data_IF_278102218732
#
_entry.id   IF_278102218732
#
_cell.length_a   1.000
_cell.length_b   1.000
_cell.length_c   1.000
_cell.angle_alpha   90.00
_cell.angle_beta   90.00
_cell.angle_gamma   90.00
#
_symmetry.space_group_name_H-M   'P 1'
#
loop_
_entity.id
_entity.type
_entity.pdbx_description
1 polymer ?
#
# COMPACT_ATOMS: atom_id res chain seq x y z
N UNK A 1 -11.16 13.38 18.39
CA UNK A 1 -9.74 12.71 17.76
C UNK A 1 -9.47 13.28 16.80
N UNK A 2 -7.79 14.14 16.51
CA UNK A 2 -8.15 14.62 15.22
C UNK A 2 -6.38 14.91 14.92
N UNK A 3 -6.07 14.68 13.84
CA UNK A 3 -4.83 15.73 13.24
C UNK A 3 -4.88 16.33 12.88
N UNK A 4 -3.95 17.59 13.42
CA UNK A 4 -3.43 19.13 12.54
C UNK A 4 -2.51 19.41 12.14
N UNK A 5 -2.01 19.47 11.03
CA UNK A 5 -0.72 19.71 10.40
C UNK A 5 -0.77 21.53 10.20
N UNK A 6 -0.39 22.14 10.37
CA UNK A 6 0.08 23.82 10.22
C UNK A 6 1.03 24.66 9.67
N UNK A 7 1.09 24.97 8.39
CA UNK A 7 2.42 25.59 7.88
C UNK A 7 3.60 25.17 8.07
N UNK A 8 3.50 23.57 7.83
CA UNK A 8 4.68 22.56 8.30
C UNK A 8 5.77 22.96 6.85
N UNK A 9 6.91 23.38 7.29
CA UNK A 9 7.94 23.60 6.80
C UNK A 9 9.46 23.31 6.84
N UNK A 10 10.27 22.86 6.06
CA UNK A 10 11.59 22.34 6.21
C UNK A 10 12.43 22.96 4.64
N UNK A 11 13.48 23.61 5.24
CA UNK A 11 14.80 23.97 4.28
C UNK A 11 16.33 23.18 4.89
N UNK A 12 16.69 23.41 3.64
CA UNK A 12 18.23 22.58 3.45
C UNK A 12 19.13 23.49 3.11
N UNK A 13 19.39 24.31 3.70
CA UNK A 13 20.05 25.47 2.93
C UNK A 13 19.39 26.62 2.60
N UNK A 14 19.79 26.82 1.02
CA UNK A 14 18.85 27.82 0.13
C UNK A 14 17.67 26.58 -0.30
N UNK A 15 17.25 25.19 -0.38
CA UNK A 15 16.63 24.36 -0.87
C UNK A 15 15.49 24.25 0.10
N UNK A 16 14.16 24.76 -0.63
CA UNK A 16 12.97 24.43 0.22
C UNK A 16 12.28 22.81 -0.06
N UNK A 17 11.91 22.09 0.71
CA UNK A 17 12.07 20.83 0.82
C UNK A 17 10.12 20.28 0.94
N UNK A 18 9.64 21.17 2.19
CA UNK A 18 8.63 21.08 2.44
C UNK A 18 8.28 22.62 2.43
N UNK A 19 7.05 23.30 2.03
CA UNK A 19 6.88 24.49 1.97
C UNK A 19 5.71 25.28 1.82
N UNK A 20 5.17 25.67 3.35
CA UNK A 20 4.03 26.18 4.22
C UNK A 20 2.62 24.47 3.94
N UNK A 21 3.13 23.70 4.00
CA UNK A 21 1.85 22.25 4.28
C UNK A 21 1.40 23.26 5.32
N UNK A 22 -0.29 22.49 5.43
CA UNK A 22 -1.48 22.96 6.03
C UNK A 22 -2.28 21.99 5.95
N UNK A 23 -3.08 20.70 6.63
CA UNK A 23 -3.83 19.79 6.42
C UNK A 23 -4.58 19.31 7.72
N UNK A 24 -5.74 19.13 7.75
CA UNK A 24 -6.46 18.40 8.64
C UNK A 24 -6.79 17.07 8.24
N UNK A 25 -7.02 16.37 9.67
CA UNK A 25 -8.04 15.03 9.46
C UNK A 25 -8.55 14.94 10.93
N UNK A 26 -9.72 15.27 10.37
CA UNK A 26 -11.10 15.10 11.52
C UNK A 26 -11.81 13.73 12.19
N UNK A 27 -11.28 12.80 11.44
CA UNK A 27 -12.22 11.45 11.63
C UNK A 27 -11.50 10.63 11.12
N UNK A 28 -11.37 9.45 11.57
CA UNK A 28 -10.51 8.33 11.30
C UNK A 28 -10.79 7.90 9.56
N UNK A 29 -9.95 7.59 9.15
CA UNK A 29 -10.17 7.09 7.16
C UNK A 29 -8.62 7.20 7.31
N UNK A 30 -8.32 7.41 5.64
CA UNK A 30 -7.11 7.61 5.11
C UNK A 30 -6.71 8.76 4.52
N UNK A 31 -5.78 9.59 4.60
CA UNK A 31 -4.65 10.73 4.04
C UNK A 31 -4.13 10.14 3.48
N UNK A 32 -3.68 10.73 2.48
CA UNK A 32 -2.86 10.17 1.29
C UNK A 32 -1.70 11.49 1.19
N UNK A 33 -0.59 11.32 1.05
CA UNK A 33 0.59 12.43 0.63
C UNK A 33 1.12 11.93 -0.84
N UNK A 34 0.88 12.37 -1.53
CA UNK A 34 0.65 12.06 -3.26
C UNK A 34 2.04 13.05 -3.48
N UNK A 35 2.60 12.40 -4.79
CA UNK A 35 3.80 13.30 -5.10
C UNK A 35 5.12 12.03 -6.24
N UNK A 36 5.73 13.04 -6.49
CA UNK A 36 7.02 12.58 -7.39
C UNK A 36 8.13 12.20 -6.22
N UNK A 37 8.95 11.12 -6.80
CA UNK A 37 9.94 11.28 -5.74
C UNK A 37 10.67 12.60 -5.25
N UNK A 38 11.36 12.75 -4.43
CA UNK A 38 11.90 13.90 -4.00
C UNK A 38 10.79 15.11 -3.94
N UNK A 39 9.70 15.26 -4.39
CA UNK A 39 8.38 15.91 -3.65
C UNK A 39 7.94 16.43 -2.51
N UNK A 40 8.97 16.18 -1.40
CA UNK A 40 8.77 16.29 0.15
C UNK A 40 8.07 15.25 1.25
N UNK A 41 7.44 14.05 0.46
CA UNK A 41 6.63 12.87 1.52
C UNK A 41 7.14 12.27 2.64
N UNK A 42 8.15 11.58 2.60
CA UNK A 42 8.68 10.87 3.38
C UNK A 42 9.54 12.51 4.51
N UNK A 43 10.08 13.30 3.83
CA UNK A 43 10.39 14.55 4.71
C UNK A 43 9.11 15.09 5.86
N UNK A 44 7.97 15.26 5.02
CA UNK A 44 7.08 15.79 5.98
C UNK A 44 6.12 14.37 6.94
N UNK A 45 6.33 13.29 6.71
CA UNK A 45 6.16 11.99 7.59
C UNK A 45 7.26 12.34 8.58
N UNK A 46 8.36 12.46 8.40
CA UNK A 46 9.57 12.47 9.46
C UNK A 46 8.89 13.88 10.15
N UNK A 47 8.88 15.06 9.90
CA UNK A 47 8.78 15.99 10.36
C UNK A 47 7.29 15.94 11.40
N UNK A 48 6.42 15.48 10.93
CA UNK A 48 5.16 15.30 11.61
C UNK A 48 5.72 14.36 13.00
N UNK A 49 6.04 13.21 12.67
CA UNK A 49 6.21 12.23 13.70
C UNK A 49 7.05 12.79 14.73
N UNK A 50 8.12 13.55 14.37
CA UNK A 50 9.05 14.22 15.18
C UNK A 50 9.90 13.61 15.00
N UNK A 51 10.26 12.97 14.25
CA UNK A 51 11.94 12.13 13.30
C UNK A 51 12.85 13.10 12.98
N UNK A 52 12.57 14.48 12.43
CA UNK A 52 13.07 15.24 11.83
C UNK A 52 12.82 17.14 12.30
N UNK A 53 13.44 17.42 12.63
CA UNK A 53 13.32 18.78 13.21
C UNK A 53 12.37 19.38 12.22
N UNK A 54 11.51 20.63 11.87
CA UNK A 54 11.07 21.67 11.28
C UNK A 54 11.24 22.96 11.57
N UNK A 55 11.82 23.65 10.35
CA UNK A 55 11.88 24.86 10.53
C UNK A 55 11.22 25.91 11.19
N UNK A 56 9.63 25.91 10.57
CA UNK A 56 8.30 26.28 10.73
C UNK A 56 7.03 25.40 11.07
N UNK A 57 5.79 25.72 11.46
CA UNK A 57 4.50 25.03 11.77
C UNK A 57 4.91 23.96 13.09
N UNK A 58 4.02 23.21 13.07
CA UNK A 58 3.31 21.73 13.82
C UNK A 58 2.51 20.90 13.15
N UNK A 59 2.60 19.93 14.16
CA UNK A 59 1.74 18.70 13.48
C UNK A 59 1.28 17.93 15.23
N UNK A 60 -0.32 17.88 15.14
CA UNK A 60 -0.67 17.88 16.35
C UNK A 60 -1.94 16.91 16.48
N UNK A 61 -1.70 15.58 17.50
CA UNK A 61 -2.67 14.54 17.71
C UNK A 61 -3.90 15.64 19.03
N UNK A 62 -5.10 15.29 18.79
CA UNK A 62 -5.75 16.05 19.78
C UNK A 62 -4.98 17.05 20.56
N UNK A 63 -4.80 18.14 19.61
CA UNK A 63 -3.88 19.52 20.22
C UNK A 63 -2.34 19.14 20.86
N UNK A 64 -2.20 17.89 20.90
CA UNK A 64 -0.37 17.69 21.53
C UNK A 64 0.44 17.43 20.11
N UNK A 65 1.50 17.60 20.38
CA UNK A 65 2.57 17.41 19.54
C UNK A 65 2.40 16.12 19.18
N UNK A 66 2.82 15.21 18.13
CA UNK A 66 2.34 14.27 17.39
C UNK A 66 4.08 13.54 17.59
N UNK A 67 4.13 12.60 18.07
CA UNK A 67 4.96 11.93 18.55
C UNK A 67 4.69 10.46 19.64
N UNK A 68 5.78 9.52 19.76
CA UNK A 68 5.62 8.21 20.31
C UNK A 68 5.07 8.15 22.10
N UNK A 69 5.09 9.55 22.34
CA UNK A 69 4.82 9.36 24.14
C UNK A 69 3.64 10.11 23.88
N UNK A 70 2.57 10.93 23.16
CA UNK A 70 1.23 11.28 23.27
C UNK A 70 0.60 10.73 21.93
N UNK A 71 0.95 9.30 21.64
CA UNK A 71 0.09 9.02 20.40
C UNK A 71 0.55 7.21 20.35
N UNK A 72 0.05 6.70 20.26
CA UNK A 72 0.26 4.99 20.21
C UNK A 72 0.30 4.81 18.14
N UNK A 73 1.55 4.86 18.01
CA UNK A 73 2.09 5.10 16.21
C UNK A 73 2.33 3.83 16.30
N UNK A 74 1.98 3.54 14.95
CA UNK A 74 2.67 2.47 14.23
C UNK A 74 3.25 3.24 13.05
N UNK A 75 4.46 2.42 12.61
CA UNK A 75 5.01 3.50 11.26
C UNK A 75 6.14 2.48 10.70
N UNK A 76 5.39 2.31 9.30
CA UNK A 76 6.37 1.63 7.91
C UNK A 76 6.96 2.53 7.31
N UNK A 77 8.25 2.45 7.80
CA UNK A 77 9.48 3.35 6.90
C UNK A 77 9.67 3.24 5.66
N UNK A 78 9.75 3.51 4.44
CA UNK A 78 10.30 3.60 3.02
C UNK A 78 11.62 3.00 3.12
N UNK A 79 12.38 2.73 3.69
CA UNK A 79 13.67 2.26 3.83
C UNK A 79 13.83 1.13 4.81
N UNK A 80 14.14 0.00 4.62
CA UNK A 80 14.28 -0.84 5.64
C UNK A 80 14.62 -1.13 6.87
N UNK A 81 14.31 -1.32 7.86
CA UNK A 81 14.80 -1.15 9.27
C UNK A 81 15.13 -2.49 9.91
N UNK A 82 14.95 -3.24 9.45
CA UNK A 82 15.66 -4.50 9.59
C UNK A 82 16.80 -5.04 9.95
N UNK A 83 17.19 -5.61 10.95
CA UNK A 83 18.70 -6.05 11.41
C UNK A 83 19.12 -7.26 10.51
N UNK A 84 19.94 -7.76 9.65
CA UNK A 84 20.54 -8.82 8.89
C UNK A 84 21.11 -9.67 9.78
N UNK A 85 22.01 -9.31 11.39
CA UNK A 85 22.81 -10.40 12.14
C UNK A 85 21.25 -11.04 13.03
N UNK A 86 20.25 -10.52 13.27
CA UNK A 86 19.49 -10.73 13.84
C UNK A 86 18.49 -12.05 13.88
N UNK A 87 17.35 -12.69 14.30
CA UNK A 87 16.20 -13.87 13.62
C UNK A 87 15.34 -12.92 13.61
N UNK A 88 14.07 -13.23 12.62
CA UNK A 88 13.25 -12.74 12.32
C UNK A 88 12.07 -12.47 14.11
N UNK A 89 12.26 -13.34 14.66
CA UNK A 89 11.03 -13.39 15.61
C UNK A 89 11.89 -12.85 16.81
N UNK A 90 13.54 -12.64 17.22
CA UNK A 90 13.57 -11.82 17.83
C UNK A 90 13.42 -10.41 17.85
N UNK A 91 14.01 -9.65 16.35
CA UNK A 91 13.47 -8.43 16.09
C UNK A 91 12.16 -8.21 16.28
N UNK A 92 11.17 -9.00 15.70
CA UNK A 92 9.80 -8.71 16.28
C UNK A 92 9.40 -8.49 18.09
N UNK A 93 10.15 -9.71 18.60
CA UNK A 93 10.11 -9.10 20.28
C UNK A 93 10.91 -8.25 20.35
N UNK A 94 11.79 -8.10 20.10
CA UNK A 94 13.07 -6.69 20.97
C UNK A 94 11.61 -5.55 20.59
N UNK A 95 11.38 -5.46 19.51
CA UNK A 95 10.56 -3.90 18.49
C UNK A 95 8.86 -4.19 19.61
N UNK A 96 8.77 -5.15 20.17
CA UNK A 96 7.27 -5.18 20.25
C UNK A 96 7.52 -4.91 22.04
N UNK A 97 8.49 -5.21 22.82
CA UNK A 97 8.99 -4.89 24.05
C UNK A 97 9.28 -3.88 24.15
N UNK A 98 10.54 -2.82 23.38
CA UNK A 98 9.94 -1.74 22.97
C UNK A 98 8.80 -0.49 23.18
N UNK A 99 7.94 -1.58 23.04
CA UNK A 99 6.31 -0.73 22.88
C UNK A 99 5.75 -0.78 23.69
N UNK A 100 6.40 -1.82 24.90
CA UNK A 100 5.22 -2.43 26.22
C UNK A 100 4.63 -3.08 26.05
N UNK A 101 4.79 -4.23 24.68
CA UNK A 101 4.37 -5.27 24.45
C UNK A 101 5.14 -6.38 25.07
N UNK A 102 4.51 -7.23 26.23
CA UNK A 102 5.58 -8.01 26.41
C UNK A 102 4.74 -9.86 26.86
N UNK A 103 5.18 -10.31 27.32
CA UNK A 103 4.84 -12.27 27.75
C UNK A 103 4.11 -12.59 26.85
N UNK A 104 2.71 -13.31 27.02
CA UNK A 104 2.07 -13.99 26.17
C UNK A 104 1.31 -13.31 25.13
N UNK A 105 0.90 -11.91 25.64
CA UNK A 105 0.19 -11.17 24.83
C UNK A 105 1.12 -10.54 23.50
N UNK A 106 2.48 -10.77 23.83
CA UNK A 106 3.16 -10.18 22.32
C UNK A 106 3.18 -11.37 21.72
N UNK A 107 3.38 -12.57 22.15
CA UNK A 107 3.37 -13.75 21.82
C UNK A 107 2.15 -14.33 20.77
N UNK A 108 0.82 -13.80 21.48
CA UNK A 108 -0.16 -14.04 20.56
C UNK A 108 -0.20 -13.01 19.27
N UNK A 109 -0.17 -11.64 19.66
CA UNK A 109 -0.18 -10.59 18.49
C UNK A 109 0.70 -10.94 17.48
N UNK A 110 1.94 -11.37 18.03
CA UNK A 110 2.89 -12.32 16.54
C UNK A 110 2.45 -13.03 16.10
N UNK A 111 1.52 -14.25 16.39
CA UNK A 111 1.01 -15.09 15.91
C UNK A 111 -0.23 -14.89 15.18
N UNK A 112 -0.88 -13.77 15.59
CA UNK A 112 -2.23 -13.31 14.64
C UNK A 112 -1.29 -12.72 13.37
N UNK A 113 -0.93 -11.62 13.67
CA UNK A 113 -0.22 -11.16 12.38
C UNK A 113 0.81 -11.74 11.26
N UNK A 114 0.99 -12.58 12.05
CA UNK A 114 2.14 -13.83 10.81
C UNK A 114 1.42 -14.59 10.11
N UNK A 115 -0.51 -14.83 10.99
CA UNK A 115 -1.08 -15.80 9.88
C UNK A 115 -1.88 -14.79 8.99
N UNK A 116 -2.23 -13.72 9.84
CA UNK A 116 -2.79 -12.61 8.50
C UNK A 116 -1.92 -11.93 7.11
N UNK A 117 -0.38 -11.96 7.75
CA UNK A 117 0.53 -11.49 6.79
C UNK A 117 0.68 -12.74 5.82
N UNK A 118 0.49 -13.93 5.98
CA UNK A 118 0.83 -14.98 5.79
C UNK A 118 2.75 -14.70 5.53
N UNK A 119 3.12 -14.96 7.01
CA UNK A 119 4.32 -14.97 7.02
C UNK A 119 5.13 -15.52 8.21
N UNK A 120 3.98 -16.86 8.88
CA UNK A 120 4.25 -18.08 9.43
C UNK A 120 5.14 -18.81 9.16
N UNK A 121 5.64 -18.69 8.05
CA UNK A 121 6.44 -19.91 7.39
C UNK A 121 7.77 -19.62 7.54
N UNK A 122 8.48 -18.35 7.65
CA UNK A 122 9.11 -17.44 7.93
C UNK A 122 9.68 -16.78 9.36
N UNK A 123 8.82 -16.58 10.40
CA UNK A 123 8.76 -16.59 11.55
C UNK A 123 8.84 -17.63 12.45
N UNK A 124 8.00 -18.93 12.05
CA UNK A 124 8.23 -19.91 12.72
C UNK A 124 8.66 -21.36 11.66
N UNK A 125 9.53 -21.53 11.06
CA UNK A 125 9.93 -22.34 10.22
C UNK A 125 10.43 -23.91 10.68
N UNK A 126 9.73 -24.05 12.13
CA UNK A 126 9.98 -25.22 12.78
C UNK A 126 8.49 -26.27 12.99
N UNK A 127 7.73 -24.98 12.60
CA UNK A 127 6.44 -25.63 12.52
C UNK A 127 5.69 -25.87 10.84
N UNK A 128 6.45 -25.22 9.83
CA UNK A 128 6.02 -25.86 8.73
C UNK A 128 6.31 -26.77 7.90
N UNK A 129 6.11 -27.55 7.56
CA UNK A 129 5.98 -28.91 6.89
C UNK A 129 6.08 -28.67 5.41
N UNK A 130 7.41 -28.60 4.99
CA UNK A 130 6.93 -28.38 3.40
C UNK A 130 6.51 -30.32 3.13
N UNK A 131 5.66 -29.97 2.52
CA UNK A 131 4.80 -31.21 2.01
C UNK A 131 6.22 -32.05 1.07
N UNK A 132 6.86 -31.30 0.33
CA UNK A 132 8.20 -31.97 -0.70
C UNK A 132 9.07 -32.25 0.35
N UNK A 133 9.45 -32.62 1.22
CA UNK A 133 10.12 -33.46 2.33
C UNK A 133 10.11 -34.78 2.17
N UNK A 134 8.21 -34.79 2.74
CA UNK A 134 7.71 -36.53 2.24
C UNK A 134 7.88 -37.01 1.17
N UNK A 135 7.74 -36.51 0.28
CA UNK A 135 8.17 -37.26 -1.40
C UNK A 135 9.75 -37.55 -1.63
N UNK A 136 10.25 -36.80 -1.06
CA UNK A 136 11.80 -37.38 -1.13
C UNK A 136 12.42 -38.61 -0.13
N UNK A 137 11.41 -38.68 0.82
CA UNK A 137 11.53 -40.05 1.97
C UNK A 137 11.28 -40.95 1.42
N UNK A 138 10.30 -41.20 0.74
CA UNK A 138 9.75 -42.02 0.17
C UNK A 138 10.66 -42.49 -0.76
N UNK A 139 11.04 -41.75 -1.90
CA UNK A 139 11.89 -42.42 -3.12
C UNK A 139 12.92 -42.91 -2.84
N UNK A 140 13.53 -42.56 -1.36
CA UNK A 140 14.93 -43.32 -1.27
C UNK A 140 14.92 -44.68 -0.69
N UNK A 141 14.06 -45.15 0.25
CA UNK A 141 13.48 -46.22 1.21
C UNK A 141 13.42 -47.32 -0.20
N UNK A 142 12.47 -47.08 -0.95
CA UNK A 142 12.05 -48.07 -1.97
C UNK A 142 13.47 -48.52 -2.60
N UNK A 143 14.41 -48.59 -2.79
CA UNK A 143 16.01 -48.86 -4.10
C UNK A 143 16.69 -50.20 -2.79
N UNK A 144 16.98 -49.76 -1.58
CA UNK A 144 17.74 -50.42 -0.74
C UNK A 144 16.97 -51.05 -0.19
N UNK A 145 15.99 -52.14 -0.42
CA UNK A 145 15.30 -53.03 0.54
C UNK A 145 15.23 -54.31 -0.42
N UNK A 146 16.16 -54.41 -1.36
CA UNK A 146 16.42 -56.09 -2.00
C UNK A 146 17.49 -56.58 -1.82
N UNK A 147 18.54 -55.83 -0.79
CA UNK A 147 20.19 -56.51 -0.92
C UNK A 147 19.89 -56.24 1.13
N UNK A 148 19.53 -56.96 2.06
CA UNK A 148 20.11 -57.02 3.30
C UNK A 148 19.51 -57.23 4.22
N UNK A 149 18.80 -58.52 3.99
CA UNK A 149 18.30 -59.83 5.31
C UNK A 149 19.47 -60.16 5.82
N UNK A 150 20.40 -59.70 6.78
CA UNK A 150 20.77 -60.19 7.65
C UNK A 150 22.12 -59.50 8.68
N UNK A 151 21.26 -59.74 10.01
CA UNK A 151 22.08 -58.65 10.87
C UNK A 151 21.95 -57.47 10.67
N UNK A 152 21.29 -57.06 12.21
CA UNK A 152 21.89 -56.50 13.50
C UNK A 152 20.90 -55.80 14.20
N UNK A 153 20.44 -56.75 15.20
CA UNK A 153 19.63 -56.13 16.07
C UNK A 153 20.15 -54.84 17.07
N UNK A 154 19.57 -53.90 17.30
CA UNK A 154 20.35 -52.41 18.13
C UNK A 154 19.84 -51.37 17.46
N UNK A 155 19.09 -51.07 18.39
CA UNK A 155 18.83 -49.35 18.86
C UNK A 155 18.34 -48.73 17.80
N UNK A 156 16.82 -48.51 17.60
CA UNK A 156 16.24 -47.16 17.63
C UNK A 156 16.97 -46.18 18.09
N UNK A 157 17.50 -45.37 17.43
CA UNK A 157 17.76 -44.26 17.86
C UNK A 157 17.16 -43.25 16.95
N UNK A 158 16.34 -42.59 17.76
CA UNK A 158 15.26 -41.58 17.38
C UNK A 158 16.19 -40.45 16.07
N UNK A 159 15.45 -40.60 15.37
CA UNK A 159 16.68 -39.51 14.28
C UNK A 159 16.14 -37.86 14.73
N UNK A 160 16.77 -37.68 15.22
CA UNK A 160 16.72 -36.18 15.52
C UNK A 160 16.58 -35.21 14.70
N UNK A 161 15.01 -34.72 14.14
CA UNK A 161 14.67 -33.81 13.11
C UNK A 161 15.37 -32.79 13.10
N UNK A 162 16.14 -32.11 11.95
CA UNK A 162 17.43 -30.96 12.33
C UNK A 162 16.42 -29.91 12.20
N UNK A 163 16.35 -29.55 13.41
CA UNK A 163 15.55 -27.98 13.76
C UNK A 163 16.03 -27.20 12.49
N UNK A 164 15.04 -26.66 11.32
CA UNK A 164 15.00 -25.81 10.55
C UNK A 164 16.23 -24.31 11.32
N UNK A 165 16.93 -23.96 10.44
CA UNK A 165 17.23 -22.38 11.06
C UNK A 165 16.48 -21.11 11.08
N UNK A 166 16.36 -20.56 12.13
CA UNK A 166 15.49 -19.28 12.15
C UNK A 166 16.03 -18.62 10.99
N UNK A 167 15.20 -17.75 10.33
CA UNK A 167 15.45 -17.05 9.27
C UNK A 167 15.74 -15.43 9.98
N UNK A 168 16.95 -14.96 8.48
CA UNK A 168 17.34 -13.51 8.94
C UNK A 168 16.45 -12.97 8.16
N UNK A 169 16.65 -11.53 7.64
CA UNK A 169 15.92 -10.82 6.74
C UNK A 169 16.28 -10.79 5.67
N UNK A 170 17.76 -10.86 5.50
CA UNK A 170 18.50 -10.73 4.19
C UNK A 170 17.83 -12.08 3.32
N UNK A 171 17.41 -13.28 4.09
CA UNK A 171 16.84 -14.63 3.76
C UNK A 171 15.39 -14.06 2.78
N UNK A 172 14.70 -12.98 3.20
CA UNK A 172 13.34 -12.79 2.82
C UNK A 172 13.13 -11.85 1.27
N UNK A 173 12.33 -12.24 0.70
CA UNK A 173 12.19 -10.99 -0.80
C UNK A 173 12.16 -9.88 0.05
N UNK A 174 12.18 -8.90 -1.06
CA UNK A 174 11.69 -7.16 -0.58
C UNK A 174 10.47 -7.16 0.50
N UNK A 175 9.44 -7.90 -0.63
CA UNK A 175 8.08 -7.69 0.07
C UNK A 175 7.26 -8.26 1.21
N UNK A 176 7.93 -9.44 1.79
CA UNK A 176 8.51 -9.92 2.72
C UNK A 176 9.19 -9.19 4.01
N UNK A 177 9.51 -8.47 3.86
CA UNK A 177 10.65 -8.04 4.66
C UNK A 177 10.04 -6.44 5.42
N UNK A 178 9.10 -5.99 4.18
CA UNK A 178 7.78 -4.82 4.27
C UNK A 178 6.86 -5.12 5.11
N UNK A 179 6.72 -6.52 4.82
CA UNK A 179 5.29 -7.24 5.69
C UNK A 179 6.09 -7.66 7.13
N UNK A 180 6.93 -7.73 7.46
CA UNK A 180 7.74 -7.62 8.93
C UNK A 180 7.55 -6.39 9.71
N UNK A 181 8.13 -5.41 9.01
CA UNK A 181 7.55 -4.27 9.14
C UNK A 181 6.70 -3.82 9.33
N UNK A 182 5.25 -3.93 8.76
CA UNK A 182 4.00 -3.77 8.93
C UNK A 182 3.84 -4.19 10.47
N UNK A 183 4.20 -5.85 10.38
CA UNK A 183 3.56 -6.48 11.29
C UNK A 183 4.28 -5.93 12.94
N UNK A 184 5.29 -5.27 12.75
CA UNK A 184 5.94 -4.80 14.13
C UNK A 184 5.20 -3.54 14.30
N UNK A 185 5.01 -2.62 13.78
CA UNK A 185 4.27 -1.29 13.67
C UNK A 185 2.77 -1.95 14.66
N UNK A 186 2.39 -2.54 14.17
CA UNK A 186 1.51 -3.17 14.52
C UNK A 186 0.84 -3.90 15.66
N UNK A 187 1.77 -4.13 16.56
CA UNK A 187 1.60 -5.08 17.91
C UNK A 187 1.56 -4.06 19.05
N UNK A 188 1.62 -2.86 18.90
CA UNK A 188 1.13 -2.20 19.72
C UNK A 188 -0.51 -1.71 19.77
N UNK A 189 -1.30 -2.64 18.52
CA UNK A 189 -2.48 -1.49 18.29
C UNK A 189 -2.68 0.00 18.07
N UNK A 190 -1.98 1.01 17.00
CA UNK A 190 -2.13 1.93 16.91
C UNK A 190 -2.83 2.47 16.88
N UNK A 191 -3.20 3.79 16.99
CA UNK A 191 -4.47 4.74 16.91
C UNK A 191 -3.90 5.44 15.84
N UNK A 192 -2.74 5.77 15.25
CA UNK A 192 -2.46 6.21 14.25
C UNK A 192 -1.40 5.23 13.38
N UNK A 193 -1.63 5.09 12.43
CA UNK A 193 -0.69 4.34 11.45
C UNK A 193 0.13 5.64 10.22
N UNK A 194 0.63 5.06 10.29
CA UNK A 194 1.80 5.94 9.18
C UNK A 194 2.79 5.08 7.97
N UNK A 195 1.84 4.84 7.02
CA UNK A 195 2.80 4.62 5.70
C UNK A 195 3.83 4.98 4.74
N UNK A 196 4.77 5.11 4.84
CA UNK A 196 5.53 5.38 3.81
C UNK A 196 6.22 4.37 2.57
N UNK A 197 5.44 4.95 1.56
CA UNK A 197 5.38 3.74 0.38
C UNK A 197 4.88 2.61 0.44
N UNK A 198 3.85 1.97 1.46
CA UNK A 198 3.67 0.21 1.57
C UNK A 198 3.89 -0.18 0.66
N UNK A 199 2.74 0.16 -0.50
CA UNK A 199 3.16 -0.72 -1.63
C UNK A 199 4.62 -0.97 -2.81
N UNK A 200 5.40 -0.20 -2.50
CA UNK A 200 6.85 -0.20 -2.97
C UNK A 200 7.51 -1.56 -3.40
N UNK A 201 7.67 -2.38 -4.49
CA UNK A 201 8.37 -3.40 -4.37
C UNK A 201 8.04 -4.73 -3.96
N UNK A 202 6.26 -4.94 -3.76
CA UNK A 202 5.62 -5.47 -3.54
C UNK A 202 4.94 -6.49 -4.75
N UNK A 203 5.30 -7.50 -5.04
CA UNK A 203 4.37 -8.42 -6.30
C UNK A 203 2.66 -8.14 -6.05
N UNK A 204 1.83 -8.51 -7.03
CA UNK A 204 0.71 -8.36 -6.67
C UNK A 204 -0.03 -9.19 -5.60
N UNK A 205 0.32 -10.06 -5.16
CA UNK A 205 -0.14 -10.86 -3.81
C UNK A 205 -0.14 -10.40 -3.08
N UNK A 206 1.50 -9.95 -2.70
CA UNK A 206 1.84 -9.02 -1.31
C UNK A 206 0.62 -8.03 -1.19
N UNK A 207 0.76 -7.27 -2.29
CA UNK A 207 0.19 -5.85 -2.24
C UNK A 207 -1.21 -6.16 -1.67
N UNK A 208 -1.73 -7.56 -2.77
CA UNK A 208 -3.50 -7.74 -2.11
C UNK A 208 -3.51 -7.95 -0.64
N UNK A 209 -2.86 -8.87 0.09
CA UNK A 209 -2.60 -9.01 1.72
C UNK A 209 -2.51 -8.02 2.33
N UNK A 210 -1.92 -6.98 1.81
CA UNK A 210 -1.24 -5.81 2.66
C UNK A 210 -2.68 -4.45 2.44
N UNK A 211 -3.17 -5.07 1.34
CA UNK A 211 -4.49 -3.91 1.27
C UNK A 211 -5.41 -4.22 2.03
N UNK A 212 -5.76 -5.82 2.12
CA UNK A 212 -7.07 -6.44 3.38
C UNK A 212 -6.48 -5.97 4.72
N UNK A 213 -5.75 -5.71 5.05
CA UNK A 213 -5.09 -5.50 6.16
C UNK A 213 -5.20 -4.35 6.35
N UNK A 214 -4.97 -3.51 5.50
CA UNK A 214 -5.44 -1.69 6.05
C UNK A 214 -7.15 -1.72 5.68
N UNK A 215 -7.90 -2.44 4.75
CA UNK A 215 -9.09 -1.98 5.10
C UNK A 215 -9.91 -2.45 6.13
N UNK A 216 -9.24 -3.53 7.06
CA UNK A 216 -9.55 -3.72 8.72
C UNK A 216 -8.91 -2.90 9.44
N UNK A 217 -8.06 -1.94 8.94
CA UNK A 217 -7.68 -0.95 10.21
C UNK A 217 -8.77 0.37 10.06
N UNK A 218 -9.29 0.47 8.67
CA UNK A 218 -9.86 1.56 8.05
C UNK A 218 -11.47 0.92 9.08
N UNK A 219 -11.91 -0.30 8.75
CA UNK A 219 -12.96 -0.62 9.61
C UNK A 219 -13.03 -0.19 10.89
N UNK A 220 -11.98 -0.79 11.20
CA UNK A 220 -11.35 -0.76 13.11
C UNK A 220 -10.98 0.98 13.33
N UNK A 221 -11.43 1.82 12.55
CA UNK A 221 -11.67 3.25 13.02
C UNK A 221 -10.25 3.88 13.39
N UNK A 222 -9.18 3.61 12.88
CA UNK A 222 -7.51 4.12 13.04
C UNK A 222 -7.52 5.05 11.54
N UNK A 223 -7.02 5.97 12.27
CA UNK A 223 -6.43 7.32 11.27
C UNK A 223 -5.15 6.62 10.49
N UNK A 224 -5.27 6.84 9.52
CA UNK A 224 -4.19 6.51 9.07
C UNK A 224 -3.54 7.21 7.16
N UNK A 225 -2.15 7.99 7.79
CA UNK A 225 -1.64 8.47 6.92
C UNK A 225 -0.72 7.81 5.86
N UNK A 226 -0.41 8.07 5.09
CA UNK A 226 -0.18 6.88 3.56
C UNK A 226 0.61 7.97 2.22
N UNK A 227 1.87 7.79 2.57
CA UNK A 227 2.34 8.49 1.31
C UNK A 227 2.63 7.14 0.14
N UNK A 228 2.51 7.97 -1.52
CA UNK A 228 2.75 6.88 -2.41
C UNK A 228 2.72 7.84 -3.28
N UNK A 229 3.61 7.51 -4.48
CA UNK A 229 3.20 7.69 -6.03
C UNK A 229 2.86 6.61 -7.24
N UNK A 230 1.93 5.53 -6.49
CA UNK A 230 1.10 4.35 -6.91
C UNK A 230 -0.34 5.11 -6.90
N UNK A 231 -0.94 6.15 -7.55
CA UNK A 231 -1.65 6.21 -7.72
C UNK A 231 -3.17 5.70 -7.46
N UNK A 232 -2.91 4.56 -8.10
CA UNK A 232 -4.17 3.35 -7.99
C UNK A 232 -4.38 2.71 -7.29
N UNK A 233 -3.06 1.97 -6.34
CA UNK A 233 -3.46 1.56 -4.74
C UNK A 233 -3.90 2.05 -4.25
N UNK A 234 -3.78 3.79 -3.99
CA UNK A 234 -4.41 4.89 -3.17
C UNK A 234 -5.34 5.37 -3.70
N UNK A 235 -6.14 5.50 -4.71
CA UNK A 235 -7.30 6.01 -5.07
C UNK A 235 -8.39 5.21 -4.00
N UNK A 236 -8.29 3.82 -3.62
CA UNK A 236 -9.06 2.58 -3.50
C UNK A 236 -9.29 3.02 -1.95
N UNK A 237 -8.64 3.80 -1.01
CA UNK A 237 -8.49 3.85 -0.01
C UNK A 237 -9.08 5.16 0.43
N UNK A 238 -8.49 5.88 -0.15
CA UNK A 238 -7.91 7.38 0.52
C UNK A 238 -9.31 8.34 0.35
N UNK A 239 -9.35 8.88 1.73
CA UNK A 239 -10.20 10.37 1.51
C UNK A 239 -10.03 11.52 1.36
N UNK A 240 -9.27 11.38 1.78
CA UNK A 240 -8.33 12.97 1.78
C UNK A 240 -6.88 12.77 0.95
N UNK A 241 -6.90 14.06 0.19
CA UNK A 241 -5.46 14.10 -0.64
C UNK A 241 -4.92 14.98 -0.25
N UNK A 242 -3.55 15.18 -0.61
CA UNK A 242 -2.56 16.54 -0.99
C UNK A 242 -1.40 15.76 -1.82
N UNK A 243 -1.70 16.35 -3.45
CA UNK A 243 -0.66 16.50 -4.01
C UNK A 243 0.41 17.18 -3.65
N UNK A 244 1.74 16.69 -3.66
CA UNK A 244 3.18 17.34 -3.95
C UNK A 244 3.26 17.70 -4.95
N UNK A 245 4.05 19.06 -5.51
CA UNK A 245 5.06 19.15 -6.96
C UNK A 245 5.96 20.28 -6.28
N UNK A 246 7.44 19.90 -6.26
CA UNK A 246 7.90 20.71 -6.15
C UNK A 246 8.03 21.60 -4.33
N UNK A 247 8.40 20.93 -3.65
CA UNK A 247 7.91 21.15 -1.90
C UNK A 247 6.66 22.04 -1.82
N UNK A 248 5.79 21.99 -2.59
CA UNK A 248 4.09 22.37 -2.32
C UNK A 248 3.50 21.26 -2.79
N UNK A 249 1.97 21.78 -1.62
CA UNK A 249 0.81 21.05 -2.17
C UNK A 249 0.23 22.26 -3.66
N UNK A 250 -0.12 21.32 -4.22
CA UNK A 250 -0.56 21.50 -6.01
C UNK A 250 -2.60 20.94 -5.73
N UNK A 251 -2.72 20.59 -4.96
CA UNK A 251 -4.20 20.10 -4.71
C UNK A 251 -4.59 19.04 -3.53
N UNK A 252 -5.01 19.43 -2.98
CA UNK A 252 -5.82 19.20 -1.50
C UNK A 252 -7.05 19.13 -1.41
N UNK A 253 -7.67 18.23 -0.69
CA UNK A 253 -9.01 18.20 0.00
C UNK A 253 -9.48 17.02 -0.23
N UNK A 254 -11.04 16.23 -0.45
CA UNK A 254 -11.61 15.28 0.02
C UNK A 254 -11.65 14.81 -1.82
N UNK A 255 -11.32 13.73 -1.89
CA UNK A 255 -10.29 12.97 -2.99
C UNK A 255 -11.98 13.01 -4.03
N UNK A 256 -13.12 12.60 -3.52
CA UNK A 256 -14.19 12.75 -4.18
C UNK A 256 -14.96 13.87 -4.76
N UNK A 257 -14.91 15.10 -4.18
CA UNK A 257 -15.04 16.27 -4.07
C UNK A 257 -13.75 17.05 -5.20
N UNK A 258 -12.13 16.71 -5.68
CA UNK A 258 -11.67 16.89 -6.10
C UNK A 258 -12.28 16.63 -7.20
N UNK A 259 -12.34 14.95 -7.56
CA UNK A 259 -12.77 14.34 -8.96
C UNK A 259 -14.23 14.80 -9.66
N UNK A 260 -14.89 15.52 -8.60
CA UNK A 260 -16.02 16.33 -9.06
C UNK A 260 -16.29 17.15 -9.97
N UNK A 261 -14.77 18.08 -8.97
CA UNK A 261 -14.67 19.27 -9.58
C UNK A 261 -13.83 19.41 -11.10
N UNK A 262 -13.55 18.30 -11.36
CA UNK A 262 -12.48 18.00 -12.77
C UNK A 262 -13.75 18.15 -13.85
N UNK A 263 -14.98 17.73 -13.17
CA UNK A 263 -16.45 17.07 -14.02
C UNK A 263 -16.03 15.18 -15.04
N UNK A 264 -17.14 14.71 -15.58
CA UNK A 264 -17.12 13.88 -15.83
C UNK A 264 -16.69 13.93 -17.44
N UNK A 265 -15.54 13.72 -18.05
CA UNK A 265 -14.73 13.56 -19.23
C UNK A 265 -13.97 12.93 -19.73
N UNK A 266 -14.19 11.58 -18.75
CA UNK A 266 -13.64 10.15 -19.75
C UNK A 266 -14.83 9.75 -20.17
N UNK A 267 -15.24 9.11 -21.71
CA UNK A 267 -16.31 8.49 -21.76
C UNK A 267 -15.43 7.48 -22.79
N UNK A 268 -16.25 5.86 -22.11
CA UNK A 268 -15.90 4.14 -22.58
C UNK A 268 -17.12 4.05 -23.02
N UNK A 269 -16.75 4.29 -24.26
CA UNK A 269 -17.99 3.96 -25.54
C UNK A 269 -17.60 1.86 -26.42
N UNK A 270 -18.36 0.90 -26.10
CA UNK A 270 -17.86 -0.23 -27.05
C UNK A 270 -19.44 -0.36 -27.15
N UNK A 271 -19.04 -0.68 -28.88
CA UNK A 271 -20.26 -1.41 -29.50
C UNK A 271 -20.13 -2.25 -30.51
N UNK A 272 -20.92 -3.12 -30.99
CA UNK A 272 -20.52 -4.33 -31.93
C UNK A 272 -20.19 -4.13 -33.38
N UNK A 273 -20.27 -2.45 -33.86
CA UNK A 273 -20.17 -2.42 -35.11
C UNK A 273 -18.87 -1.21 -34.77
N UNK A 274 -18.41 -0.58 -35.55
CA UNK A 274 -17.62 0.42 -36.16
C UNK A 274 -18.31 1.39 -36.03
N UNK A 275 -18.12 2.46 -34.76
CA UNK A 275 -18.73 4.10 -35.06
C UNK A 275 -17.79 4.89 -35.09
N UNK A 276 -16.65 4.53 -35.74
CA UNK A 276 -15.25 5.70 -35.65
C UNK A 276 -15.56 6.87 -37.08
N UNK A 277 -17.07 6.51 -38.15
CA UNK A 277 -16.85 7.61 -39.14
C UNK A 277 -18.05 8.54 -38.25
N UNK A 278 -19.01 7.53 -37.50
CA UNK A 278 -20.18 8.78 -36.51
C UNK A 278 -18.81 10.23 -35.71
N UNK A 279 -18.15 9.03 -34.61
CA UNK A 279 -16.78 9.76 -34.05
C UNK A 279 -16.23 11.04 -34.97
N UNK A 280 -15.50 10.50 -36.15
CA UNK A 280 -15.18 11.97 -36.78
C UNK A 280 -16.09 12.94 -36.95
N UNK A 281 -17.14 12.29 -37.44
CA UNK A 281 -18.24 13.77 -37.97
C UNK A 281 -18.81 14.09 -36.71
N UNK A 282 -18.52 13.85 -35.26
CA UNK A 282 -18.84 14.40 -34.14
C UNK A 282 -17.85 15.32 -33.90
N UNK A 283 -16.73 15.08 -34.48
CA UNK A 283 -15.04 15.72 -34.31
C UNK A 283 -15.15 15.39 -32.61
N UNK A 284 -14.96 13.87 -32.12
CA UNK A 284 -14.99 13.47 -30.90
C UNK A 284 -13.28 13.19 -30.70
N UNK A 285 -13.29 13.39 -29.61
CA UNK A 285 -11.44 13.61 -29.20
C UNK A 285 -11.20 12.20 -28.90
N UNK A 286 -11.17 11.01 -29.75
CA UNK A 286 -10.36 9.52 -29.65
C UNK A 286 -9.09 9.47 -28.76
N UNK A 287 -9.25 8.91 -27.94
CA UNK A 287 -7.83 8.32 -26.79
C UNK A 287 -7.11 7.06 -27.70
N UNK A 288 -8.17 6.41 -27.07
CA UNK A 288 -7.46 5.02 -27.93
C UNK A 288 -9.07 4.50 -28.56
N UNK A 289 -8.59 3.20 -29.20
CA UNK A 289 -9.48 2.58 -29.85
C UNK A 289 -8.77 1.40 -29.67
N UNK A 290 -9.36 0.03 -29.63
CA UNK A 290 -9.19 -0.97 -29.09
C UNK A 290 -10.49 -2.13 -29.47
N UNK A 291 -10.48 -3.00 -30.30
CA UNK A 291 -11.75 -4.08 -30.53
C UNK A 291 -13.10 -4.11 -30.40
N UNK A 292 -13.35 -2.48 -31.35
CA UNK A 292 -14.97 -2.09 -30.87
C UNK A 292 -14.95 -0.98 -29.37
N UNK A 293 -13.90 -1.29 -28.46
CA UNK A 293 -13.92 0.04 -27.71
C UNK A 293 -13.42 1.32 -27.79
N UNK A 294 -13.64 2.24 -27.25
CA UNK A 294 -13.47 4.18 -27.76
C UNK A 294 -13.45 4.37 -26.43
N UNK A 295 -12.13 5.17 -25.96
CA UNK A 295 -11.77 5.86 -24.72
C UNK A 295 -11.92 7.20 -25.49
N UNK A 296 -12.70 7.94 -25.31
CA UNK A 296 -13.36 9.40 -25.53
C UNK A 296 -12.94 10.05 -24.53
N UNK A 297 -11.93 11.63 -24.93
CA UNK A 297 -12.35 13.04 -23.98
C UNK A 297 -13.33 13.72 -24.15
N UNK A 298 -14.41 13.83 -23.35
CA UNK A 298 -15.36 14.65 -23.84
C UNK A 298 -15.79 16.07 -22.89
N UNK A 299 -15.70 16.85 -23.37
CA UNK A 299 -16.11 18.29 -22.04
C UNK A 299 -17.19 18.44 -21.53
N UNK A 300 -17.90 17.38 -21.18
CA UNK A 300 -18.80 16.93 -20.06
C UNK A 300 -20.37 16.11 -19.88
N UNK A 301 -21.20 15.93 -19.74
CA UNK A 301 -22.28 14.88 -19.68
C UNK A 301 -23.09 15.39 -21.32
N UNK A 302 -23.28 16.65 -21.67
CA UNK A 302 -23.98 16.85 -22.52
C UNK A 302 -23.00 16.46 -24.13
N UNK A 303 -22.10 16.53 -24.18
CA UNK A 303 -21.49 16.35 -25.61
C UNK A 303 -21.36 14.32 -25.33
N UNK A 304 -20.92 13.71 -24.39
CA UNK A 304 -21.38 12.31 -23.95
C UNK A 304 -22.87 11.49 -24.44
N UNK A 305 -23.90 12.80 -24.20
CA UNK A 305 -25.14 12.43 -24.46
C UNK A 305 -25.34 12.26 -26.29
N UNK A 306 -24.96 13.44 -26.62
CA UNK A 306 -24.71 13.70 -27.71
C UNK A 306 -24.35 12.84 -28.92
N UNK A 307 -23.26 12.32 -28.14
CA UNK A 307 -22.22 11.31 -28.81
C UNK A 307 -23.59 9.61 -28.59
N UNK A 308 -24.30 9.65 -27.71
CA UNK A 308 -24.54 8.20 -27.59
C UNK A 308 -25.73 8.50 -28.93
N UNK A 309 -26.70 9.54 -28.44
CA UNK A 309 -27.51 9.73 -29.54
C UNK A 309 -27.29 9.53 -30.88
N UNK A 310 -26.18 10.07 -30.84
CA UNK A 310 -26.05 9.82 -32.68
C UNK A 310 -25.44 8.12 -33.22
N UNK A 311 -24.57 7.05 -32.02
CA UNK A 311 -24.60 5.99 -31.84
C UNK A 311 -26.11 5.51 -32.44
N UNK A 312 -26.64 5.45 -31.06
CA UNK A 312 -28.10 4.94 -31.51
C UNK A 312 -29.38 4.83 -32.29
N UNK A 313 -29.15 6.65 -32.88
CA UNK A 313 -29.78 7.32 -34.63
C UNK A 313 -29.27 6.18 -35.43
N UNK A 314 -27.98 5.85 -35.33
CA UNK A 314 -27.08 5.18 -36.73
C UNK A 314 -27.32 3.64 -36.63
N UNK A 315 -28.79 3.27 -35.40
CA UNK A 315 -28.69 1.57 -35.67
C UNK A 315 -27.87 0.56 -34.76
N UNK A 316 -26.22 1.59 -34.43
CA UNK A 316 -25.61 0.70 -33.53
C UNK A 316 -26.01 0.04 -32.24
N UNK A 317 -25.68 -1.21 -31.90
CA UNK A 317 -25.90 -2.04 -30.65
C UNK A 317 -24.61 -1.19 -30.03
N UNK A 318 -25.02 -0.70 -28.66
CA UNK A 318 -24.28 -0.49 -27.23
C UNK A 318 -24.22 -1.25 -26.72
N UNK A 319 -22.75 -1.36 -26.64
CA UNK A 319 -22.33 -2.95 -25.50
C UNK A 319 -21.97 -1.94 -24.30
N UNK A 320 -21.23 -1.01 -24.21
CA UNK A 320 -21.21 -0.37 -23.05
C UNK A 320 -20.92 1.33 -22.97
N UNK A 321 -21.40 2.38 -22.12
CA UNK A 321 -21.73 3.40 -22.13
C UNK A 321 -21.07 3.62 -20.78
N UNK A 322 -20.06 4.51 -20.48
CA UNK A 322 -19.46 4.65 -19.66
C UNK A 322 -19.36 6.23 -19.23
N UNK A 323 -19.80 7.21 -18.51
CA UNK A 323 -18.72 8.24 -18.22
C UNK A 323 -18.77 9.11 -16.99
N UNK A 324 -17.49 8.47 -16.96
CA UNK A 324 -16.59 8.91 -15.43
C UNK A 324 -15.80 10.44 -15.40
N UNK A 325 -15.44 10.50 -14.37
CA UNK A 325 -14.72 11.44 -13.52
C UNK A 325 -12.74 10.82 -13.90
N UNK A 326 -12.37 11.72 -14.09
CA UNK A 326 -10.41 11.63 -14.14
C UNK A 326 -10.18 10.86 -12.95
N UNK A 327 -9.67 9.48 -13.03
CA UNK A 327 -8.75 8.75 -12.38
C UNK A 327 -7.54 9.69 -11.82
N UNK A 328 -7.22 9.25 -10.15
CA UNK A 328 -6.46 10.30 -9.20
C UNK A 328 -4.85 10.04 -10.07
N UNK A 329 -4.78 9.60 -11.12
CA UNK A 329 -3.43 9.38 -11.78
C UNK A 329 -3.86 10.26 -12.95
N UNK A 330 -4.78 10.78 -13.76
CA UNK A 330 -4.84 11.71 -14.72
C UNK A 330 -5.10 12.98 -13.81
N UNK A 331 -5.77 13.11 -12.55
CA UNK A 331 -5.84 14.61 -12.31
C UNK A 331 -3.72 14.93 -11.85
N UNK A 332 -3.43 14.03 -11.35
CA UNK A 332 -2.12 14.14 -10.83
C UNK A 332 -1.26 14.48 -12.33
N UNK A 333 -1.03 13.40 -13.08
CA UNK A 333 -0.63 14.22 -14.48
C UNK A 333 -1.04 15.96 -14.99
N UNK A 334 -2.75 16.03 -14.64
CA UNK A 334 -2.90 17.04 -15.38
C UNK A 334 -1.81 18.21 -14.11
N UNK A 335 -1.87 17.86 -13.07
CA UNK A 335 -1.36 19.14 -11.97
C UNK A 335 0.03 19.19 -12.07
N UNK A 336 1.06 18.13 -12.07
CA UNK A 336 2.40 18.05 -11.98
C UNK A 336 2.73 17.95 -13.56
N UNK A 337 2.38 17.15 -14.40
CA UNK A 337 3.10 17.20 -15.69
C UNK A 337 2.49 18.56 -16.88
N UNK A 338 2.41 19.34 -16.46
CA UNK A 338 2.20 20.78 -17.16
C UNK A 338 3.38 21.48 -17.62
N UNK A 339 4.50 20.99 -17.27
CA UNK A 339 6.13 21.92 -17.45
C UNK A 339 6.54 21.12 -18.57
#
# INVERSE_FOLDING_TARGET
MGIVVRNLTKKYGTKTVVDDLSFEMKEPGVYALLGTNGAGKTTTIRMMLGMLDKDCGEALWDDKPINFDNCNIGYLAEERGLYPKYTLLDQIRYFGELRGVTGDDLNKKIRYWAEKLKLVEYIYPDEFKDERDDENQVSFESITDKKKSALRLGANRPVKKKKKKPLSPDQLSKGNQQKIQFLIGMLSDPDLLVLDEPFSGLDPVNTDILKDVIREQIKAGKYIIMSSHQMEAVEEFCTNITILNRSRAVVQGNLNEIKKSYGRVNLLLKTEEDVSGILKKKNANVITEKEGEYHIKVSGDKEAQDLLKAVIDAGITVIRFELSELTLHEIFVKEVGQE
#
